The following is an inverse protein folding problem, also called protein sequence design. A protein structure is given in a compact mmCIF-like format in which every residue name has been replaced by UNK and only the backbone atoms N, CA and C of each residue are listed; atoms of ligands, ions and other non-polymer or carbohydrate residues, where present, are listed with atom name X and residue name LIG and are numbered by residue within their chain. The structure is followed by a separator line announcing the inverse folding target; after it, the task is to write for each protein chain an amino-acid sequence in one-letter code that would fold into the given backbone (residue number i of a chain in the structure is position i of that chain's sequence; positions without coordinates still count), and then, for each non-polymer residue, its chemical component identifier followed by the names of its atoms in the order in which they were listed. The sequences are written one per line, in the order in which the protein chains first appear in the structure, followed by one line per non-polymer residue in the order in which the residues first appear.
data_IF_332069764596
#
_entry.id   IF_332069764596
#
_cell.length_a   1.000
_cell.length_b   1.000
_cell.length_c   1.000
_cell.angle_alpha   90.00
_cell.angle_beta   90.00
_cell.angle_gamma   90.00
#
_symmetry.space_group_name_H-M   'P 1'
#
loop_
_entity.id
_entity.type
_entity.pdbx_description
1 polymer ?
#
# COMPACT_ATOMS: atom_id res chain seq x y z
N UNK A 1 -1.07 9.05 -32.98
CA UNK A 1 -2.07 9.23 -31.97
C UNK A 1 -2.23 8.36 -30.94
N UNK A 2 -1.58 8.25 -29.46
CA UNK A 2 -1.89 7.81 -28.80
C UNK A 2 -1.14 6.44 -28.56
N UNK A 3 0.16 6.56 -28.22
CA UNK A 3 0.84 5.23 -27.50
C UNK A 3 0.45 5.73 -26.11
N UNK A 4 -0.44 5.06 -26.04
CA UNK A 4 -0.58 5.12 -23.58
C UNK A 4 0.51 3.76 -23.65
N UNK A 5 1.81 4.66 -23.29
CA UNK A 5 2.52 4.01 -22.64
C UNK A 5 2.17 3.57 -20.80
N UNK A 6 2.23 2.30 -20.92
CA UNK A 6 1.84 1.60 -19.92
C UNK A 6 2.92 1.87 -18.79
N UNK A 7 3.61 3.45 -18.15
CA UNK A 7 4.00 2.54 -16.75
C UNK A 7 3.50 1.71 -16.32
N UNK A 8 4.71 0.89 -15.83
CA UNK A 8 4.49 -0.07 -14.88
C UNK A 8 4.65 0.97 -13.46
N UNK A 9 3.61 1.38 -12.78
CA UNK A 9 4.31 1.92 -11.41
C UNK A 9 5.05 0.68 -10.80
N UNK A 10 5.96 1.54 -9.69
CA UNK A 10 7.13 0.91 -8.48
C UNK A 10 5.90 0.18 -7.61
N UNK A 11 5.22 -0.98 -7.97
CA UNK A 11 4.19 -1.85 -7.46
C UNK A 11 3.90 -1.20 -6.06
N UNK A 12 3.32 -0.13 -6.33
CA UNK A 12 2.29 0.53 -5.76
C UNK A 12 0.95 1.13 -6.64
N UNK A 13 -0.40 0.57 -5.76
CA UNK A 13 -1.52 0.69 -6.50
C UNK A 13 -2.02 2.20 -6.13
N UNK A 14 -2.29 3.01 -7.08
CA UNK A 14 -3.30 4.24 -6.26
C UNK A 14 -4.54 3.42 -6.15
N UNK A 15 -5.26 3.71 -5.22
CA UNK A 15 -6.81 3.69 -5.25
C UNK A 15 -7.33 4.52 -4.36
N UNK A 16 -8.70 4.60 -5.05
CA UNK A 16 -9.58 5.79 -3.85
C UNK A 16 -9.94 4.68 -2.73
N UNK A 17 -9.86 5.82 -1.23
CA UNK A 17 -10.19 4.96 -0.23
C UNK A 17 -10.66 6.56 0.46
N UNK A 18 -11.47 6.01 1.51
CA UNK A 18 -12.37 7.23 2.47
C UNK A 18 -10.80 7.25 3.43
N UNK A 19 -10.34 8.24 3.47
CA UNK A 19 -9.08 8.73 4.38
C UNK A 19 -9.94 9.45 6.28
N UNK A 20 -9.66 8.35 6.95
CA UNK A 20 -9.86 8.34 7.96
C UNK A 20 -9.21 10.41 8.46
N UNK A 21 -8.46 10.64 8.58
CA UNK A 21 -7.50 11.82 8.60
C UNK A 21 -8.36 12.96 7.87
N UNK A 22 -8.51 13.00 6.62
CA UNK A 22 -9.19 13.68 5.58
C UNK A 22 -11.05 14.00 5.59
N UNK A 23 -11.59 12.83 6.76
CA UNK A 23 -12.86 12.67 6.54
C UNK A 23 -13.75 12.50 5.00
N UNK A 24 -12.72 12.05 4.17
CA UNK A 24 -13.34 12.26 2.76
C UNK A 24 -12.55 11.41 1.93
N UNK A 25 -13.40 10.40 0.69
CA UNK A 25 -12.13 9.82 -0.38
C UNK A 25 -11.39 10.82 -0.79
N UNK A 26 -10.14 10.18 -0.54
CA UNK A 26 -8.67 10.22 -1.56
C UNK A 26 -8.09 9.31 -2.22
N UNK A 27 -6.98 9.84 -2.96
CA UNK A 27 -6.49 8.96 -3.44
C UNK A 27 -5.42 8.22 -2.68
N UNK A 28 -5.26 6.71 -2.43
CA UNK A 28 -3.85 6.08 -1.24
C UNK A 28 -3.27 5.87 -2.37
N UNK A 29 -1.83 5.92 -2.17
CA UNK A 29 -0.79 4.96 -2.37
C UNK A 29 -0.65 3.38 -1.80
N UNK A 30 -1.60 2.32 -2.48
CA UNK A 30 -1.30 1.16 -1.36
C UNK A 30 -0.29 0.12 -2.25
N UNK A 31 0.69 0.10 -1.37
CA UNK A 31 1.48 -0.98 -1.83
C UNK A 31 1.48 -2.39 -0.39
N UNK A 32 2.26 -3.29 -0.85
CA UNK A 32 2.17 -4.74 -0.20
C UNK A 32 4.02 -5.29 0.06
N UNK A 33 4.38 -5.04 1.44
CA UNK A 33 5.46 -5.46 1.85
C UNK A 33 5.08 -6.40 2.34
N UNK A 34 6.48 -7.41 2.08
CA UNK A 34 6.44 -8.94 2.99
C UNK A 34 8.11 -8.61 4.07
N UNK A 35 7.54 -8.14 5.25
CA UNK A 35 8.73 -7.70 6.20
C UNK A 35 8.51 -9.46 7.20
N UNK A 36 9.72 -9.38 7.58
CA UNK A 36 10.46 -10.99 7.87
C UNK A 36 9.68 -10.49 9.25
N UNK A 37 9.63 -10.82 10.41
CA UNK A 37 9.07 -10.50 12.10
C UNK A 37 10.50 -11.14 12.85
N UNK A 38 11.19 -12.28 12.38
CA UNK A 38 12.38 -12.68 12.59
C UNK A 38 13.45 -13.02 12.06
N UNK A 39 14.49 -12.73 12.52
CA UNK A 39 16.10 -13.06 11.89
C UNK A 39 16.67 -14.53 11.28
N UNK A 40 15.15 -15.75 12.57
CA UNK A 40 15.14 -16.76 12.54
C UNK A 40 14.20 -17.65 11.23
N UNK A 41 12.95 -17.10 10.64
CA UNK A 41 11.92 -17.41 10.36
C UNK A 41 12.23 -17.13 8.74
N UNK A 42 12.99 -17.49 8.13
CA UNK A 42 13.61 -17.45 6.33
C UNK A 42 12.26 -18.16 5.57
N UNK A 43 11.06 -18.61 6.39
CA UNK A 43 9.84 -19.04 5.74
C UNK A 43 8.72 -18.13 5.93
N UNK A 44 8.57 -17.09 7.35
CA UNK A 44 7.29 -16.54 7.03
C UNK A 44 7.36 -15.13 7.08
N UNK A 45 7.39 -14.39 5.99
CA UNK A 45 6.99 -13.64 5.45
C UNK A 45 6.01 -12.79 5.26
N UNK A 46 5.73 -11.90 6.11
CA UNK A 46 3.69 -11.85 6.20
C UNK A 46 3.72 -10.62 5.46
N UNK A 47 2.96 -10.64 4.84
CA UNK A 47 2.11 -9.52 3.62
C UNK A 47 1.80 -8.46 4.65
N UNK A 48 2.55 -6.94 4.90
CA UNK A 48 1.74 -5.17 5.01
C UNK A 48 1.31 -4.75 3.80
N UNK A 49 0.22 -4.71 4.61
CA UNK A 49 -0.39 -3.74 3.43
C UNK A 49 -0.28 -1.98 3.84
N UNK A 50 0.59 -1.67 2.83
CA UNK A 50 1.01 0.01 3.70
C UNK A 50 0.26 0.48 2.49
N UNK A 51 -0.84 1.76 3.00
CA UNK A 51 -1.45 2.65 2.67
C UNK A 51 -1.33 4.25 2.44
N UNK A 52 -0.60 4.77 2.11
CA UNK A 52 -0.35 6.42 2.14
C UNK A 52 -1.34 7.33 1.26
N UNK A 53 -1.69 8.11 2.09
CA UNK A 53 -3.21 9.45 1.70
C UNK A 53 -2.06 10.38 0.52
N UNK A 54 -2.34 10.35 -0.72
CA UNK A 54 -1.71 11.33 -1.38
C UNK A 54 -2.11 13.01 -1.15
N UNK A 55 -2.99 13.07 -0.62
CA UNK A 55 -3.69 14.33 -0.06
C UNK A 55 -3.03 14.86 1.21
N UNK A 56 -2.93 13.83 2.34
CA UNK A 56 -2.43 14.13 3.80
C UNK A 56 -1.25 13.88 4.06
N UNK A 57 -0.57 12.58 3.39
CA UNK A 57 0.65 11.69 3.65
C UNK A 57 0.74 10.89 4.41
N UNK A 58 -0.54 10.71 5.18
CA UNK A 58 -0.71 9.59 6.00
C UNK A 58 -0.49 8.38 6.25
N UNK A 59 0.30 7.88 6.28
CA UNK A 59 0.63 6.43 6.37
C UNK A 59 -0.03 5.51 7.27
N UNK A 60 -0.40 4.46 7.12
CA UNK A 60 -1.51 3.53 7.42
C UNK A 60 -1.28 1.73 7.13
N UNK A 61 -0.18 1.32 7.86
CA UNK A 61 0.36 -0.14 7.60
C UNK A 61 -0.57 -1.26 8.51
N UNK A 62 -1.00 -2.07 7.54
CA UNK A 62 -2.46 -3.35 8.06
C UNK A 62 -1.20 -4.82 7.92
N UNK A 63 -1.16 -5.28 8.81
CA UNK A 63 -1.27 -7.33 8.88
C UNK A 63 -2.08 -7.48 7.91
N UNK A 64 -1.67 -8.14 6.87
CA UNK A 64 -2.54 -8.72 6.80
C UNK A 64 -3.12 -10.70 6.48
N UNK A 65 -2.52 -10.93 8.06
CA UNK A 65 -2.10 -12.42 8.58
C UNK A 65 -3.34 -12.83 9.47
N UNK A 66 -4.50 -11.71 10.14
CA UNK A 66 -5.56 -11.78 10.90
C UNK A 66 -6.63 -12.20 10.98
N UNK A 67 -7.37 -12.94 9.90
CA UNK A 67 -8.52 -12.78 9.39
C UNK A 67 -8.87 -14.28 9.82
#
# INVERSE_FOLDING_TARGET
MSSTESGIPAASTETAEDCEECGRETVHAVTVELRAENPDSTFSREPYRVSECTVCETETTTRMNDV
#
